data_IF_482160810558
#
_entry.id   IF_482160810558
#
_cell.length_a   1.000
_cell.length_b   1.000
_cell.length_c   1.000
_cell.angle_alpha   90.00
_cell.angle_beta   90.00
_cell.angle_gamma   90.00
#
_symmetry.space_group_name_H-M   'P 1'
#
loop_
_entity.id
_entity.type
_entity.pdbx_description
1 polymer ?
#
# COMPACT_ATOMS: atom_id res chain seq x y z
N UNK A 1 8.42 5.53 10.19
CA UNK A 1 8.75 4.23 9.28
C UNK A 1 7.99 4.22 8.18
N UNK A 2 8.61 3.54 7.34
CA UNK A 2 7.94 3.66 5.73
C UNK A 2 6.99 2.55 5.78
N UNK A 3 5.87 1.86 5.23
CA UNK A 3 5.09 1.32 4.73
C UNK A 3 4.60 1.36 3.61
N UNK A 4 4.09 -0.04 3.29
CA UNK A 4 3.78 -0.07 1.37
C UNK A 4 2.64 -0.78 1.34
N UNK A 5 1.93 -0.57 0.76
CA UNK A 5 0.38 -1.61 0.65
C UNK A 5 0.75 -1.62 -1.12
N UNK A 6 1.12 -3.49 -0.96
CA UNK A 6 1.08 -3.79 -1.99
C UNK A 6 -0.39 -4.00 -3.08
N UNK A 7 -1.01 -3.55 -4.30
CA UNK A 7 -1.85 -4.21 -4.77
C UNK A 7 -1.70 -5.10 -5.99
N UNK A 8 -3.00 -6.17 -6.39
CA UNK A 8 -2.76 -6.44 -7.40
C UNK A 8 -3.97 -5.99 -9.07
N UNK A 9 -4.04 -4.58 -8.71
CA UNK A 9 -4.40 -4.10 -10.13
C UNK A 9 -3.91 -2.57 -9.81
N UNK A 10 -3.43 -2.23 -10.84
CA UNK A 10 -2.36 -0.63 -11.28
C UNK A 10 -3.85 0.15 -11.04
N UNK A 11 -5.24 0.15 -11.69
CA UNK A 11 -6.49 0.76 -11.26
C UNK A 11 -6.39 0.94 -9.68
N UNK A 12 -6.44 -0.18 -9.15
CA UNK A 12 -6.70 -0.25 -8.08
C UNK A 12 -5.76 0.83 -6.90
N UNK A 13 -4.72 0.86 -7.35
CA UNK A 13 -3.51 1.62 -7.22
C UNK A 13 -3.53 3.02 -7.11
N UNK A 14 -3.71 3.14 -8.94
CA UNK A 14 -3.98 4.86 -8.73
C UNK A 14 -5.27 5.60 -8.12
N UNK A 15 -6.32 4.12 -8.06
CA UNK A 15 -7.80 4.74 -7.36
C UNK A 15 -7.53 5.14 -5.70
N UNK A 16 -6.62 4.45 -5.04
CA UNK A 16 -6.49 4.40 -3.76
C UNK A 16 -5.42 6.26 -3.38
N UNK A 17 -4.41 5.99 -4.20
CA UNK A 17 -3.97 6.95 -4.35
C UNK A 17 -4.43 8.25 -4.30
N UNK A 18 -5.12 8.60 -5.17
CA UNK A 18 -6.50 9.66 -5.59
C UNK A 18 -7.31 9.58 -4.13
N UNK A 19 -7.82 8.94 -4.17
CA UNK A 19 -8.73 9.00 -2.74
C UNK A 19 -7.72 9.30 -1.51
N UNK A 20 -6.54 8.98 -1.34
CA UNK A 20 -5.92 9.25 0.03
C UNK A 20 -5.30 10.40 -0.43
N UNK A 21 -4.84 11.38 -0.96
CA UNK A 21 -4.54 12.79 -1.81
C UNK A 21 -5.56 13.31 -1.36
N UNK A 22 -6.90 12.85 -2.05
CA UNK A 22 -8.04 13.65 -1.54
C UNK A 22 -8.74 13.95 -0.30
N UNK A 23 -8.12 12.96 0.19
CA UNK A 23 -8.56 12.62 2.06
C UNK A 23 -7.54 13.62 2.94
N UNK A 24 -6.18 14.00 2.40
CA UNK A 24 -5.00 14.85 3.00
C UNK A 24 -4.15 13.62 3.31
N UNK A 25 -3.77 12.47 3.19
CA UNK A 25 -3.26 11.81 3.30
C UNK A 25 -1.82 11.80 2.41
N UNK A 26 -0.67 11.71 3.26
CA UNK A 26 0.66 11.57 2.19
C UNK A 26 0.65 10.46 1.79
N UNK A 27 0.62 10.09 0.61
CA UNK A 27 1.18 8.36 -0.06
C UNK A 27 1.40 9.09 -1.28
N UNK A 28 2.55 8.11 -1.63
CA UNK A 28 3.15 7.80 -3.14
C UNK A 28 3.10 6.52 -4.10
N UNK A 29 2.53 6.55 -5.22
CA UNK A 29 2.42 5.34 -6.27
C UNK A 29 4.10 5.17 -6.35
N UNK A 30 4.28 4.10 -5.99
CA UNK A 30 6.04 3.67 -6.26
C UNK A 30 6.08 1.87 -6.71
N UNK A 31 6.54 1.65 -7.65
CA UNK A 31 6.63 0.27 -8.53
C UNK A 31 7.57 -0.83 -7.17
N UNK A 32 6.17 -1.86 -7.19
CA UNK A 32 6.56 -3.03 -6.37
C UNK A 32 8.20 -3.44 -6.51
N UNK A 33 8.74 -3.34 -5.64
CA UNK A 33 10.13 -3.97 -5.14
C UNK A 33 9.65 -5.41 -6.02
N UNK A 34 10.78 -5.79 -6.48
CA UNK A 34 10.84 -7.19 -7.13
C UNK A 34 10.93 -8.42 -5.67
N UNK A 35 11.10 -7.87 -4.22
CA UNK A 35 11.50 -8.55 -3.35
C UNK A 35 9.88 -8.92 -2.62
N UNK A 36 8.80 -8.17 -2.84
CA UNK A 36 7.87 -8.66 -2.86
C UNK A 36 6.91 -8.72 -4.36
N UNK A 37 6.30 -9.75 -4.40
CA UNK A 37 5.80 -11.24 -4.78
C UNK A 37 4.48 -10.32 -5.45
N UNK A 38 4.08 -9.41 -6.03
CA UNK A 38 2.53 -8.41 -6.73
C UNK A 38 2.65 -9.03 -7.93
N UNK A 39 1.25 -9.21 -8.01
CA UNK A 39 0.92 -9.91 -9.54
C UNK A 39 1.14 -8.23 -10.96
N UNK A 40 0.73 -7.05 -10.31
CA UNK A 40 0.65 -5.97 -10.79
C UNK A 40 1.49 -5.47 -10.88
N UNK A 41 3.14 -5.33 -10.01
CA UNK A 41 4.04 -4.18 -9.76
C UNK A 41 3.97 -3.01 -9.59
N UNK A 42 2.55 -2.55 -8.99
CA UNK A 42 2.32 -1.54 -8.60
C UNK A 42 2.07 -1.14 -6.97
N UNK A 43 2.76 -0.62 -6.58
CA UNK A 43 2.28 -0.49 -4.54
C UNK A 43 1.81 1.24 -4.16
N UNK A 44 1.87 1.47 -2.60
CA UNK A 44 1.60 2.66 -2.54
C UNK A 44 2.30 2.78 -1.14
N UNK A 45 3.32 3.57 -1.23
CA UNK A 45 4.60 3.81 -0.17
C UNK A 45 3.69 4.91 0.88
N UNK A 46 3.48 4.64 2.22
CA UNK A 46 2.98 6.15 3.30
C UNK A 46 3.39 5.81 4.36
N UNK A 47 3.73 6.87 5.19
CA UNK A 47 4.33 6.78 6.02
C UNK A 47 3.55 6.51 7.60
N UNK A 48 4.28 5.17 8.08
CA UNK A 48 3.22 4.47 9.54
C UNK A 48 2.05 5.37 10.28
N UNK A 49 2.60 6.75 10.16
CA UNK A 49 1.65 7.55 10.93
C UNK A 49 0.35 7.62 9.93
N UNK A 50 0.38 7.34 8.79
CA UNK A 50 -0.71 7.35 7.91
C UNK A 50 -1.15 5.80 7.62
N UNK A 51 -0.88 4.70 8.09
CA UNK A 51 -1.50 3.58 8.13
C UNK A 51 -3.01 3.49 8.51
N UNK A 52 -3.21 4.20 9.38
CA UNK A 52 -4.72 3.83 10.49
C UNK A 52 -5.54 4.78 9.02
N UNK A 53 -5.55 5.94 8.78
CA UNK A 53 -6.78 6.70 7.61
C UNK A 53 -5.93 5.87 6.14
N UNK A 54 -5.33 5.26 5.82
CA UNK A 54 -5.16 4.52 4.57
C UNK A 54 -5.95 3.22 4.53
N UNK A 55 -5.85 2.80 5.84
CA UNK A 55 -6.53 0.85 5.80
C UNK A 55 -8.12 1.52 6.27
N UNK A 56 -8.32 2.48 6.98
CA UNK A 56 -10.02 3.05 6.73
C UNK A 56 -10.53 3.50 5.46
N UNK A 57 -9.28 4.69 4.64
CA UNK A 57 -10.37 4.31 3.44
C UNK A 57 -10.40 3.17 2.71
N UNK A 58 -9.28 2.26 2.33
CA UNK A 58 -9.16 1.32 1.59
C UNK A 58 -10.54 0.49 2.21
N UNK A 59 -10.64 0.17 3.07
CA UNK A 59 -12.01 -0.17 3.49
C UNK A 59 -13.18 0.12 3.30
N UNK A 60 -13.06 1.50 3.70
CA UNK A 60 -14.41 2.11 3.00
C UNK A 60 -15.11 2.24 1.70
N UNK A 61 -13.52 2.22 0.92
CA UNK A 61 -13.87 2.36 -0.50
C UNK A 61 -14.16 0.88 -1.28
N UNK A 62 -14.05 -0.15 -0.57
CA UNK A 62 -13.70 -1.45 -0.80
C UNK A 62 -12.42 -1.89 -1.50
N UNK A 63 -11.63 -0.92 -1.41
CA UNK A 63 -10.46 -1.42 -2.51
C UNK A 63 -9.77 -2.83 -2.25
N UNK A 64 -9.27 -3.63 -3.15
CA UNK A 64 -8.88 -4.69 -2.95
C UNK A 64 -7.18 -4.38 -2.90
N UNK A 65 -6.85 -5.00 -2.03
CA UNK A 65 -5.14 -5.19 -1.90
C UNK A 65 -4.49 -6.33 -1.11
N UNK A 66 -3.01 -6.73 -1.93
CA UNK A 66 -2.49 -7.84 -1.54
C UNK A 66 -1.95 -7.75 0.36
N UNK A 67 -1.63 -6.85 0.42
CA UNK A 67 -1.27 -6.71 2.07
C UNK A 67 -0.56 -5.49 2.29
N UNK A 68 -0.20 -5.22 3.33
CA UNK A 68 0.32 -4.16 4.46
C UNK A 68 1.72 -4.57 4.24
N UNK A 69 2.96 -3.61 3.98
CA UNK A 69 4.42 -4.42 4.33
C UNK A 69 5.25 -3.25 4.98
N UNK A 70 5.76 -3.71 6.09
CA UNK A 70 6.72 -2.95 6.25
C UNK A 70 8.12 -2.88 5.86
N UNK A 71 9.30 -1.79 5.73
CA UNK A 71 9.93 -1.71 5.76
C UNK A 71 11.18 -1.52 6.14
N UNK A 72 11.86 -2.60 6.45
CA UNK A 72 13.04 -3.03 7.04
C UNK A 72 14.58 -2.22 7.08
N UNK A 73 14.58 -1.03 8.33
CA UNK A 73 15.40 -0.30 8.00
C UNK A 73 16.67 -1.13 7.79
N UNK A 74 17.55 -0.45 7.01
CA UNK A 74 18.77 -1.31 7.13
C UNK A 74 19.03 -2.31 5.83
N UNK A 75 17.90 -3.17 5.60
CA UNK A 75 17.50 -4.14 4.79
C UNK A 75 16.49 -3.38 3.32
N UNK A 76 16.68 -3.97 2.45
CA UNK A 76 15.91 -3.97 1.55
C UNK A 76 15.29 -4.96 1.07
N UNK A 77 14.56 -5.79 2.48
CA UNK A 77 13.40 -6.63 2.82
C UNK A 77 12.19 -6.30 3.03
N UNK A 78 11.27 -6.54 3.09
CA UNK A 78 9.32 -6.08 3.59
C UNK A 78 9.19 -7.29 4.47
N UNK A 79 8.35 -6.85 5.38
CA UNK A 79 7.89 -7.89 6.16
C UNK A 79 6.45 -7.34 5.98
N UNK A 80 5.45 -8.40 5.74
CA UNK A 80 4.13 -8.48 6.06
C UNK A 80 3.86 -8.14 7.19
N UNK A 81 3.12 -6.89 7.43
CA UNK A 81 2.40 -6.36 8.56
C UNK A 81 0.91 -7.05 8.77
N UNK A 82 0.20 -7.30 7.29
CA UNK A 82 -1.37 -6.94 7.22
C UNK A 82 -1.80 -7.79 6.00
N UNK A 83 -2.29 -9.38 6.08
CA UNK A 83 -2.68 -9.99 4.61
C UNK A 83 -3.83 -8.92 4.57
N UNK A 84 -4.24 -8.14 3.01
CA UNK A 84 -4.93 -7.45 2.33
C UNK A 84 -5.90 -8.85 2.18
N UNK A 85 -7.38 -7.94 1.90
CA UNK A 85 -8.42 -8.54 1.05
C UNK A 85 -8.10 -8.79 -0.76
N UNK A 86 -7.28 -9.98 -0.30
CA UNK A 86 -6.88 -10.57 -1.79
C UNK A 86 -8.05 -11.43 -2.49
N UNK A 87 -8.42 -11.36 -3.30
CA UNK A 87 -10.11 -12.07 -3.94
C UNK A 87 -9.12 -13.21 -4.50
#
# INVERSE_FOLDING_TARGET
MNRLVAFDSVHQAIRAERLLLKAGVAVELVPTPREISASCGQSLQFAEAAAEPVRALLERERIVFRGIYAQVPGQRIYEQLAAGTAN
#
